data_IF_617548081263
#
_entry.id   IF_617548081263
#
_cell.length_a   1.000
_cell.length_b   1.000
_cell.length_c   1.000
_cell.angle_alpha   90.00
_cell.angle_beta   90.00
_cell.angle_gamma   90.00
#
_symmetry.space_group_name_H-M   'P 1'
#
loop_
_entity.id
_entity.type
_entity.pdbx_description
1 polymer ?
#
# COMPACT_ATOMS: atom_id res chain seq x y z
N UNK A 1 26.48 -36.01 -13.66
CA UNK A 1 25.81 -35.14 -14.04
C UNK A 1 24.56 -34.88 -13.19
N UNK A 2 24.83 -35.08 -12.09
CA UNK A 2 23.57 -34.75 -10.62
C UNK A 2 23.99 -33.66 -9.72
N UNK A 3 25.04 -33.52 -9.89
CA UNK A 3 25.31 -33.03 -8.11
C UNK A 3 25.50 -31.19 -8.58
N UNK A 4 25.48 -30.62 -10.18
CA UNK A 4 25.21 -29.47 -10.75
C UNK A 4 24.06 -28.99 -10.18
N UNK A 5 22.84 -29.56 -10.49
CA UNK A 5 21.60 -29.19 -10.49
C UNK A 5 20.54 -28.73 -9.24
N UNK A 6 21.80 -29.26 -7.87
CA UNK A 6 21.40 -28.70 -6.60
C UNK A 6 22.17 -27.58 -6.37
N UNK A 7 23.46 -27.15 -6.70
CA UNK A 7 23.97 -26.22 -6.41
C UNK A 7 23.56 -24.58 -6.42
N UNK A 8 22.61 -24.61 -8.47
CA UNK A 8 22.31 -23.72 -8.43
C UNK A 8 20.75 -22.70 -8.08
N UNK A 9 19.95 -24.13 -7.14
CA UNK A 9 19.15 -23.54 -6.25
C UNK A 9 19.40 -22.67 -5.41
N UNK A 10 20.78 -22.39 -4.83
CA UNK A 10 21.50 -21.67 -3.69
C UNK A 10 21.56 -20.22 -3.75
N UNK A 11 21.47 -20.02 -5.35
CA UNK A 11 22.66 -18.72 -5.62
C UNK A 11 21.23 -18.09 -6.10
N UNK A 12 19.95 -18.47 -6.44
CA UNK A 12 18.94 -17.71 -7.02
C UNK A 12 18.29 -17.14 -5.92
N UNK A 13 17.72 -15.83 -5.73
CA UNK A 13 16.69 -15.54 -4.49
C UNK A 13 15.63 -15.90 -4.93
N UNK A 14 14.48 -15.66 -4.11
CA UNK A 14 13.17 -16.93 -4.41
C UNK A 14 12.48 -16.14 -4.45
N UNK A 15 12.28 -14.29 -4.94
CA UNK A 15 11.94 -13.09 -5.84
C UNK A 15 12.29 -13.86 -7.05
N UNK A 16 13.23 -14.26 -7.33
CA UNK A 16 13.90 -14.17 -8.80
C UNK A 16 13.29 -15.16 -9.28
N UNK A 17 13.07 -16.38 -8.58
CA UNK A 17 12.21 -17.68 -8.75
C UNK A 17 10.51 -17.61 -9.44
N UNK A 18 10.17 -16.74 -8.70
CA UNK A 18 8.92 -16.99 -8.17
C UNK A 18 8.26 -15.51 -8.93
N UNK A 19 9.71 -14.91 -9.87
CA UNK A 19 9.39 -13.44 -10.70
C UNK A 19 8.44 -12.68 -10.11
N UNK A 20 8.53 -11.98 -8.81
CA UNK A 20 8.11 -11.14 -7.57
C UNK A 20 8.56 -10.44 -6.72
N UNK A 21 8.04 -9.21 -6.56
CA UNK A 21 8.32 -8.36 -6.08
C UNK A 21 7.80 -6.80 -4.98
N UNK A 22 8.22 -6.79 -4.13
CA UNK A 22 6.72 -5.32 -3.89
C UNK A 22 7.68 -3.82 -4.80
N UNK A 23 6.42 -3.56 -5.39
CA UNK A 23 6.89 -1.93 -6.22
C UNK A 23 6.86 -0.94 -4.32
N UNK A 24 8.19 -0.43 -4.24
CA UNK A 24 8.14 1.02 -3.64
C UNK A 24 6.94 1.61 -2.93
N UNK A 25 6.12 1.47 -1.70
CA UNK A 25 5.43 3.14 -1.84
C UNK A 25 6.44 4.11 -1.82
N UNK A 26 6.80 5.24 -2.14
CA UNK A 26 7.59 5.99 -1.75
C UNK A 26 6.45 7.34 -1.51
N UNK A 27 5.14 8.05 -2.31
CA UNK A 27 4.44 8.95 -2.13
C UNK A 27 4.39 9.21 -0.85
N UNK A 28 3.64 10.41 -0.43
CA UNK A 28 3.27 10.94 0.79
C UNK A 28 2.39 12.13 0.46
N UNK A 29 1.03 11.41 -0.11
CA UNK A 29 0.02 12.23 -0.27
C UNK A 29 -1.44 11.50 0.32
N UNK A 30 -2.61 12.70 -0.03
CA UNK A 30 -3.56 12.55 0.57
C UNK A 30 -4.72 12.80 -0.47
N UNK A 31 -5.62 12.37 -0.96
CA UNK A 31 -7.24 12.67 -2.01
C UNK A 31 -7.99 12.80 -0.77
N UNK A 32 -8.88 13.83 -0.57
CA UNK A 32 -9.57 14.23 0.05
C UNK A 32 -11.02 13.74 -0.65
N UNK A 33 -12.57 13.16 -0.86
CA UNK A 33 -13.40 13.50 -1.24
C UNK A 33 -13.63 14.20 -2.76
N UNK A 34 -12.12 13.19 -3.59
CA UNK A 34 -12.19 13.74 -5.01
C UNK A 34 -11.84 15.61 -5.04
N UNK A 35 -11.94 16.20 -4.09
CA UNK A 35 -12.17 17.86 -4.14
C UNK A 35 -10.54 17.82 -3.51
N UNK A 36 -10.12 17.74 -2.39
CA UNK A 36 -8.84 18.00 -2.28
C UNK A 36 -7.71 17.42 -1.99
N UNK A 37 -6.36 17.56 -2.39
CA UNK A 37 -5.16 16.46 -2.73
C UNK A 37 -3.97 17.54 -2.14
N UNK A 38 -3.59 16.87 -0.82
CA UNK A 38 -1.94 17.21 -0.63
C UNK A 38 -1.52 15.99 -0.61
N UNK A 39 0.42 16.65 -1.00
CA UNK A 39 1.24 16.41 -1.98
C UNK A 39 2.35 16.56 -0.94
N UNK A 40 3.53 16.18 -0.64
CA UNK A 40 4.74 16.58 -0.10
C UNK A 40 6.09 15.27 0.22
N UNK A 41 6.60 15.83 1.18
CA UNK A 41 7.85 15.35 1.24
C UNK A 41 7.15 14.02 2.61
N UNK A 42 6.53 14.71 3.38
CA UNK A 42 6.13 14.05 4.85
C UNK A 42 5.47 12.90 5.00
N UNK A 43 6.07 11.92 5.70
CA UNK A 43 5.62 10.94 6.33
C UNK A 43 4.52 10.56 7.03
N UNK A 44 3.70 10.07 7.05
CA UNK A 44 2.26 9.62 8.30
C UNK A 44 3.48 9.11 9.27
N UNK A 45 4.18 9.71 9.95
CA UNK A 45 4.77 9.29 11.32
C UNK A 45 5.34 10.49 11.89
N UNK A 46 5.35 10.80 13.43
CA UNK A 46 6.22 11.80 14.24
C UNK A 46 7.53 12.39 13.90
N UNK A 47 8.59 11.68 12.68
CA UNK A 47 9.65 12.24 12.01
C UNK A 47 9.00 13.55 11.29
N UNK A 48 8.28 13.26 10.58
CA UNK A 48 7.73 14.08 9.39
C UNK A 48 6.93 14.92 10.29
N UNK A 49 5.70 14.89 11.14
CA UNK A 49 5.16 15.69 11.43
C UNK A 49 4.76 16.49 12.82
N UNK A 50 5.92 16.21 13.09
CA UNK A 50 6.50 16.93 14.53
C UNK A 50 6.96 18.30 14.40
N UNK A 51 7.40 18.55 13.20
CA UNK A 51 7.66 20.08 12.90
C UNK A 51 9.14 20.13 13.29
N UNK A 52 9.24 19.61 14.71
CA UNK A 52 10.64 19.48 15.18
C UNK A 52 12.06 18.84 15.02
N UNK A 53 11.35 17.63 14.18
CA UNK A 53 12.56 16.67 13.57
C UNK A 53 12.73 16.70 12.43
N UNK A 54 12.39 15.87 11.00
CA UNK A 54 12.70 16.47 9.92
C UNK A 54 11.94 17.72 9.21
N UNK A 55 12.81 18.10 8.42
CA UNK A 55 12.33 19.79 7.93
C UNK A 55 11.54 18.75 6.42
N UNK A 56 9.95 19.22 6.61
CA UNK A 56 9.14 18.52 5.69
C UNK A 56 8.86 19.93 4.83
N UNK A 57 7.95 19.71 3.59
CA UNK A 57 7.51 20.59 2.81
C UNK A 57 6.11 20.02 2.10
N UNK A 58 4.86 20.47 2.05
CA UNK A 58 3.95 19.85 1.40
C UNK A 58 2.94 20.94 1.08
N UNK A 59 2.09 20.65 -0.27
CA UNK A 59 1.33 21.22 -0.99
C UNK A 59 -0.50 21.09 -0.95
N UNK A 60 -1.27 21.58 -0.66
CA UNK A 60 -2.48 21.49 -0.10
C UNK A 60 -3.18 22.44 -1.28
N UNK A 61 -3.88 21.40 -2.45
CA UNK A 61 -4.80 22.25 -3.49
C UNK A 61 -6.29 21.50 -3.50
N UNK A 62 -6.88 22.51 -3.74
CA UNK A 62 -8.13 21.97 -4.77
C UNK A 62 -8.89 22.83 -5.58
N UNK A 63 -9.74 23.02 -6.64
CA UNK A 63 -10.36 23.39 -7.38
C UNK A 63 -11.76 24.02 -7.16
N UNK A 64 -11.67 25.66 -7.12
CA UNK A 64 -13.16 26.14 -6.39
C UNK A 64 -14.25 25.58 -7.31
N UNK A 65 -13.86 25.59 -8.33
CA UNK A 65 -15.18 25.36 -9.23
C UNK A 65 -15.83 23.73 -9.36
N UNK A 66 -15.15 22.40 -8.32
CA UNK A 66 -15.06 21.35 -8.12
C UNK A 66 -14.77 20.82 -6.83
N UNK A 67 -16.38 21.19 -6.27
CA UNK A 67 -16.46 20.95 -5.00
C UNK A 67 -17.70 20.65 -4.51
N UNK A 68 -17.75 19.54 -3.28
CA UNK A 68 -19.12 18.95 -3.28
C UNK A 68 -20.13 20.52 -2.92
N UNK A 69 -19.69 21.65 -2.35
CA UNK A 69 -20.66 22.48 -1.93
C UNK A 69 -21.09 23.42 -3.07
N UNK A 70 -19.70 23.71 -4.38
CA UNK A 70 -20.43 24.28 -5.36
C UNK A 70 -21.23 23.24 -6.61
N UNK A 71 -21.03 21.81 -6.49
CA UNK A 71 -21.97 20.90 -7.83
C UNK A 71 -22.74 20.67 -7.15
N UNK A 72 -23.39 20.30 -5.91
CA UNK A 72 -23.97 19.61 -5.15
C UNK A 72 -24.33 17.81 -5.80
N UNK A 73 -22.90 17.59 -6.30
CA UNK A 73 -22.76 16.24 -6.97
C UNK A 73 -21.29 15.98 -6.97
N UNK A 74 -20.75 14.70 -6.76
CA UNK A 74 -19.69 14.54 -7.19
C UNK A 74 -18.18 15.84 -7.77
N UNK A 75 -17.50 16.27 -6.84
CA UNK A 75 -16.55 16.60 -7.77
C UNK A 75 -15.82 15.67 -8.82
N UNK A 76 -15.82 16.21 -10.08
CA UNK A 76 -14.95 15.40 -11.32
C UNK A 76 -14.11 16.29 -11.78
N UNK A 77 -12.97 16.72 -10.83
CA UNK A 77 -12.09 17.80 -11.25
C UNK A 77 -10.81 17.18 -11.52
N UNK A 78 -9.66 17.60 -11.86
CA UNK A 78 -8.36 16.74 -11.71
C UNK A 78 -7.67 15.99 -10.27
N UNK A 79 -8.62 16.61 -9.40
CA UNK A 79 -8.01 15.75 -8.26
C UNK A 79 -8.82 14.17 -8.42
N UNK A 80 -10.25 14.41 -8.33
CA UNK A 80 -10.90 13.12 -9.47
C UNK A 80 -10.22 12.41 -10.55
N UNK A 81 -9.73 12.90 -11.32
CA UNK A 81 -9.28 12.23 -12.41
C UNK A 81 -8.17 11.82 -12.22
N UNK A 82 -7.01 12.54 -10.91
CA UNK A 82 -5.71 11.81 -10.00
C UNK A 82 -5.84 10.70 -9.90
N UNK A 83 -7.15 10.84 -8.89
CA UNK A 83 -7.40 9.38 -8.06
C UNK A 83 -7.70 8.17 -8.70
N UNK A 84 -8.73 8.94 -10.20
CA UNK A 84 -8.71 7.86 -11.03
C UNK A 84 -7.68 7.27 -12.24
N UNK A 85 -6.92 7.67 -12.49
CA UNK A 85 -5.39 7.49 -12.81
C UNK A 85 -4.63 6.41 -12.27
N UNK A 86 -4.41 6.94 -10.93
CA UNK A 86 -3.84 5.52 -9.88
C UNK A 86 -4.17 4.40 -9.56
N UNK A 87 -5.95 4.83 -9.41
CA UNK A 87 -6.57 3.70 -9.58
C UNK A 87 -6.34 2.51 -10.49
N UNK A 88 -6.76 3.40 -11.75
CA UNK A 88 -6.09 2.17 -12.96
C UNK A 88 -4.86 1.79 -13.07
N UNK A 89 -3.57 2.24 -12.46
CA UNK A 89 -2.22 2.36 -12.34
C UNK A 89 -2.51 0.56 -11.62
N UNK A 90 -2.84 1.11 -10.25
CA UNK A 90 -2.91 -0.08 -9.60
C UNK A 90 -3.98 -1.39 -8.84
N UNK A 91 -4.86 -1.12 -9.82
CA UNK A 91 -5.80 -1.74 -10.22
C UNK A 91 -5.79 -2.75 -11.65
N UNK A 92 -5.50 -2.58 -12.24
CA UNK A 92 -4.51 -2.79 -13.61
C UNK A 92 -6.11 -2.43 -14.77
N UNK A 93 -6.83 -1.96 -14.46
CA UNK A 93 -7.88 -1.72 -15.54
C UNK A 93 -9.01 -0.43 -14.63
N UNK A 94 -9.89 0.37 -15.77
CA UNK A 94 -10.86 1.48 -15.12
C UNK A 94 -12.16 0.64 -14.97
N UNK A 95 -13.17 1.59 -14.73
CA UNK A 95 -14.50 1.02 -14.50
C UNK A 95 -15.35 2.06 -13.77
N UNK A 96 -16.81 1.77 -14.35
CA UNK A 96 -17.54 2.96 -13.55
C UNK A 96 -17.98 2.26 -11.67
N UNK A 97 -17.33 1.04 -11.55
CA UNK A 97 -17.13 0.13 -9.85
C UNK A 97 -16.03 1.22 -9.25
N UNK A 98 -15.05 2.34 -9.64
CA UNK A 98 -14.04 3.03 -9.20
C UNK A 98 -14.54 4.36 -9.24
N UNK A 99 -15.72 4.51 -9.48
CA UNK A 99 -16.36 5.88 -9.64
C UNK A 99 -16.64 6.93 -8.36
N UNK A 100 -17.46 5.82 -7.63
CA UNK A 100 -17.44 6.19 -5.86
C UNK A 100 -16.48 5.87 -5.29
N UNK A 101 -15.79 6.02 -4.30
CA UNK A 101 -14.86 5.69 -3.76
C UNK A 101 -15.33 5.12 -2.88
N UNK A 102 -16.51 5.13 -2.25
CA UNK A 102 -17.18 5.01 -0.69
C UNK A 102 -17.56 3.17 -1.01
N UNK A 103 -17.80 3.12 -2.17
CA UNK A 103 -17.76 1.36 -2.49
C UNK A 103 -16.79 1.02 -2.48
N UNK A 104 -16.39 0.13 -1.43
CA UNK A 104 -14.55 -0.78 -1.53
C UNK A 104 -14.89 -2.44 -1.74
N UNK A 105 -16.35 -2.93 -2.07
CA UNK A 105 -16.07 -3.91 -2.37
C UNK A 105 -15.55 -4.57 -3.08
N UNK A 106 -15.22 -4.05 -4.96
CA UNK A 106 -14.74 -4.14 -6.14
C UNK A 106 -13.22 -3.83 -5.35
N UNK A 107 -13.08 -3.20 -5.08
CA UNK A 107 -11.32 -2.81 -5.04
C UNK A 107 -10.82 -3.60 -3.74
N UNK A 108 -11.15 -4.33 -2.57
CA UNK A 108 -11.44 -5.03 -1.78
C UNK A 108 -10.84 -6.35 -2.73
N UNK A 109 -11.89 -6.90 -3.36
CA UNK A 109 -12.12 -8.32 -3.65
C UNK A 109 -10.67 -8.15 -4.77
N UNK A 110 -10.20 -7.51 -5.58
CA UNK A 110 -9.40 -7.20 -6.51
C UNK A 110 -8.04 -7.51 -5.85
N UNK A 111 -7.66 -6.91 -4.66
CA UNK A 111 -6.58 -7.19 -3.46
C UNK A 111 -6.65 -8.11 -3.03
N UNK A 112 -7.42 -8.57 -2.64
CA UNK A 112 -7.60 -9.93 -2.09
C UNK A 112 -6.91 -11.33 -2.82
N UNK A 113 -7.52 -10.84 -3.98
CA UNK A 113 -6.99 -11.71 -5.29
C UNK A 113 -6.01 -11.71 -5.92
N UNK A 114 -5.58 -10.65 -5.68
CA UNK A 114 -3.93 -10.58 -6.29
C UNK A 114 -3.51 -11.04 -4.69
N UNK A 115 -3.63 -11.20 -3.59
CA UNK A 115 -2.91 -11.42 -2.60
C UNK A 115 -2.82 -13.01 -2.42
N UNK A 116 -3.88 -13.72 -2.63
CA UNK A 116 -3.95 -14.67 -3.22
C UNK A 116 -3.09 -15.60 -4.65
N UNK A 117 -2.88 -14.62 -5.22
CA UNK A 117 -1.72 -15.05 -6.01
C UNK A 117 -0.30 -15.16 -6.01
N UNK A 118 -0.32 -13.95 -5.39
CA UNK A 118 1.14 -13.28 -4.87
C UNK A 118 1.45 -14.33 -3.51
N UNK A 119 1.05 -14.73 -3.10
CA UNK A 119 1.37 -15.97 -1.92
C UNK A 119 1.63 -17.11 -2.30
N UNK A 120 1.16 -17.23 -3.45
CA UNK A 120 1.10 -18.82 -3.60
C UNK A 120 2.74 -18.69 -4.54
N UNK A 121 3.39 -19.93 -4.21
CA UNK A 121 4.72 -20.58 -4.91
C UNK A 121 4.70 -20.86 -6.62
N UNK A 122 3.68 -19.83 -7.56
CA UNK A 122 3.86 -19.85 -9.07
C UNK A 122 3.73 -19.02 -9.28
N UNK A 123 4.21 -18.77 -10.49
CA UNK A 123 4.29 -17.38 -11.35
C UNK A 123 2.77 -17.09 -11.90
N UNK A 124 2.28 -16.20 -11.66
CA UNK A 124 0.88 -15.98 -11.74
C UNK A 124 1.08 -14.02 -11.51
N UNK A 125 1.08 -14.07 -12.72
CA UNK A 125 0.18 -12.55 -13.35
C UNK A 125 -1.12 -11.95 -11.84
N UNK A 126 -0.71 -11.19 -11.40
CA UNK A 126 -1.77 -10.53 -10.82
C UNK A 126 -2.86 -9.48 -12.12
N UNK A 127 -3.74 -9.00 -11.54
CA UNK A 127 -4.20 -7.95 -12.65
C UNK A 127 -3.99 -6.66 -12.17
N UNK A 128 -3.30 -6.68 -11.31
CA UNK A 128 -2.66 -5.48 -11.25
C UNK A 128 -1.73 -5.23 -9.61
N UNK A 129 -1.29 -4.12 -9.52
CA UNK A 129 0.19 -3.86 -8.39
C UNK A 129 -0.80 -4.05 -7.16
N UNK A 130 -2.51 -3.52 -6.87
CA UNK A 130 -2.86 -3.54 -5.78
C UNK A 130 -2.97 -4.66 -5.16
N UNK A 131 -2.18 -4.82 -3.56
CA UNK A 131 -2.60 -6.56 -2.88
C UNK A 131 -3.07 -6.23 -1.33
N UNK A 132 -4.01 -6.90 -0.69
CA UNK A 132 -4.20 -6.89 0.42
C UNK A 132 -3.04 -6.70 1.41
N UNK A 133 -2.69 -5.78 2.38
CA UNK A 133 -1.83 -5.77 3.43
C UNK A 133 -2.40 -7.06 3.99
N UNK A 134 -1.86 -7.58 4.75
CA UNK A 134 -1.88 -9.03 5.42
C UNK A 134 -1.95 -9.24 7.20
N UNK A 135 -1.95 -8.20 7.81
CA UNK A 135 -2.68 -7.90 9.04
C UNK A 135 -4.12 -8.65 8.95
N UNK A 136 -4.53 -9.41 10.37
CA UNK A 136 -6.21 -9.26 10.57
C UNK A 136 -6.30 -8.66 11.82
N UNK A 137 -6.87 -8.09 12.26
CA UNK A 137 -7.70 -7.25 13.43
C UNK A 137 -8.41 -8.20 13.90
N UNK A 138 -8.48 -8.47 15.46
CA UNK A 138 -9.91 -8.96 16.03
C UNK A 138 -10.66 -7.94 16.80
N UNK A 139 -11.61 -8.72 17.16
CA UNK A 139 -13.10 -7.71 17.72
C UNK A 139 -12.53 -6.73 18.96
N UNK A 140 -11.30 -7.27 19.42
CA UNK A 140 -10.07 -5.98 20.47
C UNK A 140 -9.69 -5.04 19.85
N UNK A 141 -9.26 -5.69 18.60
CA UNK A 141 -8.50 -4.66 18.19
C UNK A 141 -7.03 -4.62 17.98
N UNK A 142 -6.93 -5.92 18.51
CA UNK A 142 -5.32 -6.87 18.52
C UNK A 142 -5.27 -7.57 16.93
N UNK A 143 -4.02 -6.46 16.63
CA UNK A 143 -3.56 -6.71 15.25
C UNK A 143 -2.29 -8.11 15.14
N UNK A 144 -2.75 -9.55 14.49
CA UNK A 144 -1.86 -10.39 14.35
C UNK A 144 -1.67 -10.78 12.78
N UNK A 145 -0.78 -11.26 12.23
CA UNK A 145 -0.56 -12.42 10.94
C UNK A 145 -2.15 -12.88 10.64
N UNK A 146 -2.25 -12.73 9.54
CA UNK A 146 -3.36 -13.89 8.72
C UNK A 146 -2.18 -15.50 8.84
N UNK A 147 -3.20 -16.44 8.93
CA UNK A 147 -2.95 -17.67 9.09
C UNK A 147 -2.12 -17.80 7.49
N UNK A 148 -0.97 -18.98 8.24
CA UNK A 148 -0.30 -19.11 6.86
C UNK A 148 0.88 -18.07 6.46
N UNK A 149 0.64 -16.66 6.87
CA UNK A 149 1.31 -15.61 6.55
C UNK A 149 1.86 -14.87 7.41
N UNK A 150 2.67 -15.43 7.94
CA UNK A 150 3.29 -15.14 8.98
C UNK A 150 4.64 -14.18 8.92
N UNK A 151 5.20 -14.40 7.35
CA UNK A 151 6.66 -13.17 7.10
C UNK A 151 6.26 -13.14 5.66
N UNK A 152 6.88 -11.76 5.30
CA UNK A 152 6.86 -11.56 4.04
C UNK A 152 7.45 -12.58 2.64
N UNK A 153 6.74 -12.86 1.57
CA UNK A 153 7.39 -13.87 0.58
C UNK A 153 8.75 -13.40 0.06
N UNK A 154 9.70 -14.29 -0.48
CA UNK A 154 11.22 -14.85 -0.45
C UNK A 154 11.56 -13.91 0.42
N UNK A 155 11.50 -13.13 0.69
CA UNK A 155 12.70 -11.67 1.88
C UNK A 155 12.54 -11.85 2.93
N UNK A 156 11.57 -12.84 3.59
CA UNK A 156 10.98 -13.03 5.20
C UNK A 156 10.82 -11.82 5.67
N UNK A 157 11.38 -11.82 7.28
CA UNK A 157 10.89 -11.00 8.06
C UNK A 157 8.95 -10.96 8.78
N UNK A 158 8.80 -10.53 10.21
CA UNK A 158 7.56 -10.49 10.34
C UNK A 158 6.75 -9.54 9.76
N UNK A 159 5.80 -10.01 8.94
CA UNK A 159 4.47 -8.85 8.42
C UNK A 159 3.82 -7.97 10.15
N UNK A 160 4.18 -8.46 11.08
CA UNK A 160 3.41 -7.80 12.26
C UNK A 160 4.85 -6.86 12.56
N UNK A 161 6.39 -6.80 12.31
CA UNK A 161 7.19 -6.56 12.84
C UNK A 161 7.73 -7.34 13.97
N UNK A 162 8.39 -6.60 14.86
CA UNK A 162 8.84 -7.55 15.86
C UNK A 162 9.73 -6.01 16.59
N UNK A 163 9.66 -5.58 17.86
CA UNK A 163 10.02 -4.42 18.25
C UNK A 163 11.58 -4.90 19.10
N UNK A 164 12.49 -3.75 18.50
CA UNK A 164 13.34 -4.37 18.96
C UNK A 164 14.02 -3.46 20.41
N UNK A 165 14.48 -4.03 21.19
CA UNK A 165 14.97 -3.93 22.19
C UNK A 165 16.30 -3.13 22.58
N UNK A 166 17.08 -3.24 21.09
CA UNK A 166 18.34 -2.72 20.87
C UNK A 166 18.07 -1.08 20.03
N UNK A 167 16.94 -0.59 19.48
CA UNK A 167 16.99 0.79 18.78
C UNK A 167 16.08 1.04 20.02
N UNK A 168 16.25 2.45 20.10
CA UNK A 168 15.14 3.30 21.12
C UNK A 168 14.04 4.00 20.23
N UNK A 169 13.22 4.64 20.38
CA UNK A 169 12.17 5.07 20.06
C UNK A 169 12.22 5.90 19.00
N UNK A 170 13.16 6.68 19.50
CA UNK A 170 13.36 8.01 18.76
C UNK A 170 13.96 7.96 17.20
N UNK A 171 14.12 7.32 16.37
CA UNK A 171 14.00 6.86 15.37
C UNK A 171 13.25 6.15 14.47
N UNK A 172 12.65 4.95 15.35
CA UNK A 172 11.28 4.67 14.84
C UNK A 172 10.47 4.58 15.38
N UNK A 173 9.92 5.66 15.30
CA UNK A 173 8.93 5.95 16.29
C UNK A 173 7.66 6.21 15.42
N UNK A 174 5.92 5.03 15.99
CA UNK A 174 5.07 5.41 15.87
C UNK A 174 4.18 6.47 16.82
N UNK A 175 3.10 6.95 15.91
CA UNK A 175 2.00 7.82 16.78
C UNK A 175 1.86 6.78 18.13
N UNK A 176 2.31 7.48 18.89
CA UNK A 176 1.84 6.48 20.76
C UNK A 176 -0.30 6.96 19.91
N UNK A 177 -0.55 6.36 20.87
CA UNK A 177 -2.14 6.36 20.65
C UNK A 177 -2.23 6.41 22.31
#
# INVERSE_FOLDING_TARGET
MGADMLLLDSQVSDSYKFQRFMIYVHAKGMIVDDEYVLMGSANTNQRSVAGTKDTEIAMGAYQPHHTWTNKARHPRGQVYGYRMSLWAEHLGKEGDEFVEPADLECVNEIAERNWKKVHKFKILRAEGHLIKYPPQVDNEGKVSSLPDSDSFPDVGGKIIGTHSMDLPDSPTTKFRS
#
